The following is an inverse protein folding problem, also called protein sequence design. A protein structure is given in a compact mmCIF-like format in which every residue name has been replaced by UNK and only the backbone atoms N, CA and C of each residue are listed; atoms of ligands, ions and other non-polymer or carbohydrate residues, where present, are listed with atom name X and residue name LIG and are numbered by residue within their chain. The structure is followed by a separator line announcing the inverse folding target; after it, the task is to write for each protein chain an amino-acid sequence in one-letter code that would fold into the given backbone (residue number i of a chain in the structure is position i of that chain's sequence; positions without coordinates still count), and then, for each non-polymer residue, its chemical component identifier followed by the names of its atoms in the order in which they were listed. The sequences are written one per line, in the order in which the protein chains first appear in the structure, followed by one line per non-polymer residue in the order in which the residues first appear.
data_IF_974716005373
#
_entry.id   IF_974716005373
#
_cell.length_a   1.000
_cell.length_b   1.000
_cell.length_c   1.000
_cell.angle_alpha   90.00
_cell.angle_beta   90.00
_cell.angle_gamma   90.00
#
_symmetry.space_group_name_H-M   'P 1'
#
loop_
_entity.id
_entity.type
_entity.pdbx_description
1 polymer ?
#
# COMPACT_ATOMS: atom_id res chain seq x y z
N UNK A 1 -4.12 -15.45 -1.75
CA UNK A 1 -4.33 -14.43 -2.77
C UNK A 1 -3.28 -13.43 -2.00
N UNK A 2 -2.09 -13.15 -2.73
CA UNK A 2 -1.03 -12.42 -2.11
C UNK A 2 -1.14 -10.93 -2.51
N UNK A 3 -0.99 -10.00 -1.28
CA UNK A 3 -0.94 -8.82 -1.36
C UNK A 3 0.09 -7.98 -1.30
N UNK A 4 0.08 -6.40 -1.59
CA UNK A 4 1.50 -6.13 -1.51
C UNK A 4 1.07 -5.20 -0.89
N UNK A 5 1.58 -3.74 -0.34
CA UNK A 5 2.39 -2.73 -0.03
C UNK A 5 2.64 -1.65 -0.91
N UNK A 6 1.90 -0.49 -1.65
CA UNK A 6 2.99 0.49 -2.67
C UNK A 6 2.61 1.88 -2.10
N UNK A 7 3.66 2.26 -2.26
CA UNK A 7 3.59 3.77 -1.98
C UNK A 7 2.61 4.90 -2.67
N UNK A 8 2.49 5.43 -2.33
CA UNK A 8 1.72 6.86 -2.84
C UNK A 8 2.58 8.15 -2.52
N UNK A 9 3.17 8.63 -3.64
CA UNK A 9 4.00 10.01 -3.43
C UNK A 9 3.68 11.47 -3.35
N UNK A 10 3.67 12.36 -2.76
CA UNK A 10 3.40 13.77 -2.27
C UNK A 10 3.08 14.48 -3.92
N UNK A 11 2.37 15.28 -3.81
CA UNK A 11 2.06 15.96 -5.43
C UNK A 11 3.30 16.39 -5.46
N UNK A 12 3.99 16.43 -7.00
CA UNK A 12 5.16 16.85 -7.51
C UNK A 12 6.40 15.60 -6.93
N UNK A 13 6.07 14.85 -6.30
CA UNK A 13 7.19 13.94 -6.11
C UNK A 13 7.30 12.55 -6.53
N UNK A 14 8.44 12.04 -7.13
CA UNK A 14 8.09 10.84 -7.72
C UNK A 14 9.45 9.87 -6.99
N UNK A 15 9.13 8.09 -7.45
CA UNK A 15 9.71 7.12 -7.09
C UNK A 15 11.16 7.54 -7.51
N UNK A 16 11.23 8.37 -8.61
CA UNK A 16 12.79 8.57 -9.11
C UNK A 16 13.72 9.41 -8.39
N UNK A 17 12.83 10.49 -7.39
CA UNK A 17 13.83 11.80 -7.10
C UNK A 17 14.78 10.59 -5.69
N UNK A 18 15.52 12.00 -6.04
CA UNK A 18 17.06 11.71 -4.80
C UNK A 18 16.69 11.30 -3.15
N UNK A 19 15.15 12.05 -3.21
CA UNK A 19 14.73 11.85 -1.69
C UNK A 19 13.16 11.98 -1.97
N UNK A 20 12.47 10.73 -2.25
CA UNK A 20 11.54 10.54 -2.63
C UNK A 20 10.46 10.58 -1.42
N UNK A 21 9.61 12.01 -1.57
CA UNK A 21 8.74 12.48 -0.61
C UNK A 21 7.46 11.42 -0.39
N UNK A 22 6.85 10.13 -0.13
CA UNK A 22 6.15 9.50 0.47
C UNK A 22 5.42 9.99 1.01
N UNK A 23 4.14 9.56 0.94
CA UNK A 23 2.87 10.22 1.70
C UNK A 23 1.94 9.19 2.39
N UNK A 24 1.71 7.85 1.91
CA UNK A 24 0.67 6.66 2.48
C UNK A 24 0.86 5.55 1.43
N UNK A 25 0.88 4.48 2.78
CA UNK A 25 1.05 3.03 1.95
C UNK A 25 -0.42 2.56 1.50
N UNK A 26 -0.36 2.01 0.29
CA UNK A 26 -1.80 1.27 0.22
C UNK A 26 -1.55 -0.16 -0.29
N UNK A 27 -2.76 -0.71 -0.03
CA UNK A 27 -2.78 -1.68 -0.13
C UNK A 27 -3.22 -2.32 -1.60
N UNK A 28 -2.52 -2.69 -2.45
CA UNK A 28 -2.28 -3.77 -3.47
C UNK A 28 -2.81 -5.15 -3.86
N UNK A 29 -3.16 -5.74 -4.84
CA UNK A 29 -3.07 -7.17 -5.12
C UNK A 29 -1.57 -6.92 -6.04
N UNK A 30 -0.68 -8.08 -5.24
CA UNK A 30 0.58 -8.32 -6.32
C UNK A 30 0.67 -7.91 -7.97
N UNK A 31 1.48 -7.89 -8.22
CA UNK A 31 1.11 -6.46 -9.88
C UNK A 31 0.06 -5.90 -10.54
N UNK A 32 -0.25 -5.13 -8.90
CA UNK A 32 -1.81 -4.16 -9.89
C UNK A 32 -1.13 -2.88 -8.91
N UNK A 33 -1.23 -1.74 -10.03
CA UNK A 33 -0.94 -0.33 -9.81
C UNK A 33 -1.98 0.11 -9.09
N UNK A 34 -3.39 -0.77 -8.83
CA UNK A 34 -4.69 -0.26 -8.80
C UNK A 34 -4.79 -0.20 -7.14
N UNK A 35 -4.38 0.19 -6.11
CA UNK A 35 -5.13 0.22 -4.31
C UNK A 35 -6.68 -0.66 -4.47
N UNK A 36 -6.90 -0.92 -3.28
CA UNK A 36 -8.58 -1.64 -2.81
C UNK A 36 -9.13 -0.83 -2.85
N UNK A 37 -8.23 1.04 -2.55
CA UNK A 37 -9.58 1.81 -2.35
C UNK A 37 -9.83 2.55 -3.80
N UNK A 38 -9.26 1.90 -4.46
CA UNK A 38 -9.77 2.71 -5.77
C UNK A 38 -8.10 3.53 -6.68
N UNK A 39 -7.43 3.96 -6.17
CA UNK A 39 -6.56 4.81 -6.22
C UNK A 39 -5.47 3.90 -7.19
N UNK A 40 -5.18 5.01 -8.30
CA UNK A 40 -3.85 4.47 -9.08
C UNK A 40 -2.96 4.89 -8.40
N UNK A 41 -1.83 3.82 -8.23
CA UNK A 41 -0.52 4.39 -7.98
C UNK A 41 0.87 4.32 -9.06
N UNK A 42 1.76 4.86 -8.66
CA UNK A 42 2.93 5.24 -10.02
C UNK A 42 3.43 3.58 -10.08
N UNK A 43 3.72 3.03 -11.31
CA UNK A 43 4.01 1.59 -11.79
C UNK A 43 5.67 1.54 -11.28
N UNK A 44 6.23 2.06 -10.37
CA UNK A 44 7.57 1.97 -10.30
C UNK A 44 7.44 2.75 -8.56
N UNK A 45 6.69 2.45 -8.09
CA UNK A 45 6.45 3.17 -6.54
C UNK A 45 7.08 2.09 -5.83
N UNK A 46 7.76 2.58 -4.71
CA UNK A 46 8.02 1.30 -4.00
C UNK A 46 7.24 0.25 -3.35
N UNK A 47 7.59 -0.75 -2.87
CA UNK A 47 6.61 -1.77 -2.37
C UNK A 47 7.71 -2.76 -1.37
N UNK A 48 6.28 -2.69 0.01
CA UNK A 48 6.84 -3.46 1.04
C UNK A 48 5.74 -4.59 0.95
N UNK A 49 6.33 -5.46 1.87
CA UNK A 49 5.35 -6.65 2.22
C UNK A 49 3.74 -6.30 2.55
N UNK A 50 2.89 -6.78 2.52
CA UNK A 50 1.67 -6.89 2.91
C UNK A 50 1.98 -7.33 4.96
N UNK A 51 2.91 -7.70 5.38
CA UNK A 51 3.09 -8.25 6.51
C UNK A 51 3.17 -6.53 7.35
N UNK A 52 3.96 -5.81 6.48
CA UNK A 52 4.35 -4.53 7.31
C UNK A 52 2.67 -3.93 7.85
N UNK A 53 2.01 -4.30 7.21
CA UNK A 53 0.31 -3.59 7.01
C UNK A 53 -0.01 -3.58 9.20
N UNK A 54 -0.17 -2.48 9.62
CA UNK A 54 -0.53 -2.18 10.61
C UNK A 54 1.13 -2.10 11.63
N UNK A 55 1.73 -2.29 11.53
CA UNK A 55 3.09 -2.38 11.70
C UNK A 55 3.76 -0.88 11.45
N UNK A 56 5.01 -0.06 12.73
CA UNK A 56 5.16 1.13 12.76
C UNK A 56 5.93 1.17 11.48
N UNK A 57 6.93 -0.21 10.42
CA UNK A 57 7.29 0.04 9.08
C UNK A 57 5.95 0.39 8.01
N UNK A 58 4.71 0.19 8.32
CA UNK A 58 3.58 0.45 7.54
C UNK A 58 3.01 1.70 7.67
N UNK A 59 3.19 2.37 8.69
CA UNK A 59 3.01 4.10 8.68
C UNK A 59 3.46 5.01 7.83
N UNK A 60 2.98 5.93 7.32
CA UNK A 60 1.28 5.88 7.11
C UNK A 60 1.15 5.13 6.23
N UNK A 61 -0.35 4.62 6.65
CA UNK A 61 -1.50 3.59 5.55
C UNK A 61 -2.57 4.12 5.53
N UNK A 62 -3.09 3.66 4.16
CA UNK A 62 -4.54 3.90 4.00
C UNK A 62 -5.95 3.19 4.60
N UNK A 63 -6.74 3.68 5.48
CA UNK A 63 -7.26 3.04 6.38
C UNK A 63 -8.37 2.50 5.55
N UNK A 64 -9.21 3.00 4.30
CA UNK A 64 -10.32 2.04 3.37
C UNK A 64 -9.16 1.01 2.79
N UNK A 65 -7.99 1.33 2.63
CA UNK A 65 -7.36 0.03 1.99
C UNK A 65 -7.58 -1.12 2.94
N UNK A 66 -6.97 -0.62 4.13
CA UNK A 66 -6.57 -1.24 5.52
C UNK A 66 -8.49 -2.30 5.76
N UNK A 67 -9.64 -1.33 5.87
CA UNK A 67 -10.78 -1.99 5.89
C UNK A 67 -11.29 -3.07 4.61
N UNK A 68 -10.84 -2.33 3.36
CA UNK A 68 -11.03 -3.74 2.32
C UNK A 68 -10.24 -5.22 2.50
N UNK A 69 -9.17 -4.94 2.77
CA UNK A 69 -8.47 -6.02 3.14
C UNK A 69 -8.69 -7.09 4.27
N UNK A 70 -8.87 -6.38 5.57
CA UNK A 70 -9.84 -7.16 7.03
C UNK A 70 -11.34 -7.91 6.31
N UNK A 71 -11.61 -7.31 5.46
CA UNK A 71 -12.75 -8.32 4.64
C UNK A 71 -12.43 -9.44 3.90
N UNK A 72 -11.29 -8.94 2.98
CA UNK A 72 -11.22 -10.12 1.91
C UNK A 72 -10.10 -11.00 2.36
N UNK A 73 -9.33 -11.16 3.57
CA UNK A 73 -8.63 -11.83 4.12
C UNK A 73 -9.59 -12.61 5.46
N UNK A 74 -9.32 -13.73 5.17
CA UNK A 74 -10.17 -14.83 6.38
C UNK A 74 -9.48 -14.43 7.55
N UNK A 75 -10.14 -13.87 8.39
CA UNK A 75 -9.50 -13.62 9.98
C UNK A 75 -9.50 -15.18 10.34
N UNK A 76 -8.13 -16.00 10.94
CA UNK A 76 -8.47 -17.42 11.10
C UNK A 76 -8.88 -16.75 12.56
N UNK A 77 -10.19 -17.61 13.04
CA UNK A 77 -10.92 -16.93 14.20
C UNK A 77 -9.99 -18.54 14.94
N UNK A 78 -9.17 -17.80 15.03
CA UNK A 78 -8.23 -19.20 16.30
C UNK A 78 -9.04 -19.01 18.07
#
# INVERSE_FOLDING_TARGET
MEYEMRAEYAEGASPHDPEPRFEIWHMTRLDRTTALCGRALEPDAATQSAHAWGTPAGQPLCHACGASYIHQVPHDAS
#
